data_IF_660525356320
#
_entry.id   IF_660525356320
#
_cell.length_a   1.000
_cell.length_b   1.000
_cell.length_c   1.000
_cell.angle_alpha   90.00
_cell.angle_beta   90.00
_cell.angle_gamma   90.00
#
_symmetry.space_group_name_H-M   'P 1'
#
loop_
_entity.id
_entity.type
_entity.pdbx_description
1 polymer ?
#
# COMPACT_ATOMS: atom_id res chain seq x y z
N UNK A 1 16.47 1.80 -7.85
CA UNK A 1 15.31 1.39 -7.30
C UNK A 1 14.60 1.80 -8.59
N UNK A 2 13.96 0.58 -9.77
CA UNK A 2 13.32 0.95 -10.51
C UNK A 2 12.03 0.58 -10.05
N UNK A 3 11.03 0.77 -10.47
CA UNK A 3 9.89 0.64 -10.41
C UNK A 3 8.93 0.57 -11.93
N UNK A 4 8.25 -0.53 -11.87
CA UNK A 4 7.27 -0.83 -13.00
C UNK A 4 6.53 -1.93 -12.85
N UNK A 5 5.55 -1.73 -13.71
CA UNK A 5 4.61 -2.92 -13.77
C UNK A 5 4.54 -4.04 -13.78
N UNK A 6 3.94 -4.68 -12.51
CA UNK A 6 4.01 -5.88 -12.21
C UNK A 6 3.27 -6.99 -13.26
N UNK A 7 3.95 -7.81 -13.43
CA UNK A 7 3.57 -9.47 -14.29
C UNK A 7 3.10 -10.55 -13.45
N UNK A 8 1.86 -11.22 -14.02
CA UNK A 8 2.32 -12.41 -13.47
C UNK A 8 3.13 -13.19 -13.15
N UNK A 9 4.58 -13.04 -13.45
CA UNK A 9 5.66 -13.82 -13.03
C UNK A 9 6.38 -13.06 -11.44
N UNK A 10 5.73 -12.18 -11.42
CA UNK A 10 6.01 -11.49 -10.13
C UNK A 10 5.70 -11.81 -8.61
N UNK A 11 4.58 -12.59 -9.20
CA UNK A 11 3.57 -13.08 -7.94
C UNK A 11 4.12 -14.08 -7.11
N UNK A 12 5.39 -14.58 -7.68
CA UNK A 12 5.98 -15.73 -6.66
C UNK A 12 6.97 -15.00 -5.76
N UNK A 13 7.65 -13.67 -6.25
CA UNK A 13 8.32 -13.03 -5.22
C UNK A 13 7.70 -12.15 -4.39
N UNK A 14 6.23 -11.67 -4.73
CA UNK A 14 5.74 -10.70 -3.72
C UNK A 14 4.87 -11.59 -2.73
N UNK A 15 4.14 -13.12 -3.02
CA UNK A 15 3.80 -13.87 -1.83
C UNK A 15 4.04 -13.73 -0.59
N UNK A 16 5.67 -14.31 -0.80
CA UNK A 16 6.32 -14.73 0.58
C UNK A 16 6.05 -13.38 1.47
N UNK A 17 6.70 -11.97 1.05
CA UNK A 17 6.65 -11.42 1.88
C UNK A 17 5.27 -10.83 2.35
N UNK A 18 4.38 -10.75 1.12
CA UNK A 18 2.71 -10.44 1.51
C UNK A 18 2.29 -11.10 2.20
N UNK A 19 2.46 -12.32 2.20
CA UNK A 19 1.89 -13.23 3.20
C UNK A 19 2.43 -13.05 4.88
N UNK A 20 3.87 -12.88 4.92
CA UNK A 20 4.43 -12.70 5.84
C UNK A 20 4.22 -11.20 7.09
N UNK A 21 3.46 -10.19 5.88
CA UNK A 21 3.25 -9.06 6.72
C UNK A 21 1.42 -9.41 7.08
N UNK A 22 0.90 -10.08 6.00
CA UNK A 22 -0.14 -9.90 6.04
C UNK A 22 -0.45 -11.10 7.69
N UNK A 23 0.55 -12.34 8.25
CA UNK A 23 0.19 -13.12 8.87
C UNK A 23 0.46 -12.21 10.27
N UNK A 24 1.21 -11.44 9.98
CA UNK A 24 1.31 -10.98 11.56
C UNK A 24 1.02 -9.99 12.05
N UNK A 25 -0.46 -8.96 11.27
CA UNK A 25 -1.29 -8.83 11.63
C UNK A 25 -1.45 -6.93 12.23
N UNK A 26 -0.16 -6.87 12.02
CA UNK A 26 0.24 -5.61 12.91
C UNK A 26 0.27 -3.96 11.77
N UNK A 27 -0.48 -3.81 10.60
CA UNK A 27 -0.30 -3.36 9.72
C UNK A 27 -1.48 -3.24 8.87
N UNK A 28 -2.13 -4.21 8.75
CA UNK A 28 -3.10 -4.23 7.27
C UNK A 28 -4.76 -5.03 7.70
N UNK A 29 -5.27 -4.72 7.00
CA UNK A 29 -6.51 -4.83 7.58
C UNK A 29 -7.40 -5.84 6.90
N UNK A 30 -6.58 -6.83 6.45
CA UNK A 30 -6.48 -8.52 5.58
C UNK A 30 -6.56 -9.60 6.60
N UNK A 31 -7.83 -10.66 6.44
CA UNK A 31 -7.65 -11.76 7.70
C UNK A 31 -6.00 -12.32 7.48
N UNK A 32 -5.56 -12.36 8.73
CA UNK A 32 -4.07 -12.75 8.85
C UNK A 32 -4.13 -14.30 8.28
N UNK A 33 -5.38 -15.22 8.23
CA UNK A 33 -5.33 -16.49 7.64
C UNK A 33 -5.23 -16.34 5.64
N UNK A 34 -5.36 -15.23 5.22
CA UNK A 34 -5.38 -14.93 4.05
C UNK A 34 -4.89 -15.66 2.52
N UNK A 35 -5.69 -16.64 2.32
CA UNK A 35 -5.26 -17.63 1.01
C UNK A 35 -4.26 -16.84 0.02
N UNK A 36 -3.68 -17.78 -0.75
CA UNK A 36 -2.80 -17.44 -1.72
C UNK A 36 -3.45 -16.69 -3.17
N UNK A 37 -4.45 -17.84 -3.74
CA UNK A 37 -5.63 -17.61 -4.65
C UNK A 37 -6.09 -15.90 -4.35
N UNK A 38 -6.94 -15.66 -2.37
CA UNK A 38 -7.44 -14.56 -2.67
C UNK A 38 -6.52 -13.43 -2.54
N UNK A 39 -5.44 -13.74 -2.14
CA UNK A 39 -4.33 -12.74 -1.80
C UNK A 39 -4.04 -11.85 -3.29
N UNK A 40 -3.68 -13.02 -4.30
CA UNK A 40 -3.17 -12.53 -5.74
C UNK A 40 -4.47 -11.66 -6.69
N UNK A 41 -5.79 -12.15 -6.16
CA UNK A 41 -6.94 -11.54 -6.58
C UNK A 41 -7.04 -9.96 -6.54
N UNK A 42 -6.98 -9.70 -5.03
CA UNK A 42 -6.97 -8.67 -4.46
C UNK A 42 -5.71 -7.89 -4.71
N UNK A 43 -4.37 -8.68 -4.92
CA UNK A 43 -3.46 -7.43 -5.08
C UNK A 43 -3.28 -7.21 -6.34
N UNK A 44 -3.47 -8.00 -7.06
CA UNK A 44 -2.62 -8.24 -8.92
C UNK A 44 -3.98 -7.78 -9.82
N UNK A 45 -4.13 -6.46 -9.58
CA UNK A 45 -5.52 -5.25 -10.32
C UNK A 45 -5.15 -5.56 -11.34
N UNK A 46 -6.19 -5.43 -12.53
CA UNK A 46 -6.41 -4.79 -13.85
C UNK A 46 -6.71 -3.78 -13.55
N UNK A 47 -6.48 -2.98 -15.13
CA UNK A 47 -7.56 -1.93 -15.12
C UNK A 47 -8.81 -1.34 -15.38
N UNK A 48 -8.95 -0.51 -14.35
CA UNK A 48 -8.20 1.01 -13.88
C UNK A 48 -7.20 0.55 -13.05
N UNK A 49 -7.68 0.00 -12.30
CA UNK A 49 -6.40 -0.48 -11.24
C UNK A 49 -4.88 -1.28 -12.07
N UNK A 50 -4.06 -0.81 -11.17
CA UNK A 50 -2.76 -1.67 -11.96
C UNK A 50 -1.80 -1.92 -10.38
N UNK A 51 -1.02 -3.01 -10.63
CA UNK A 51 0.25 -3.19 -9.57
C UNK A 51 1.32 -2.61 -10.23
N UNK A 52 2.52 -2.13 -9.11
CA UNK A 52 4.14 -2.18 -9.47
C UNK A 52 4.92 -2.85 -8.54
N UNK A 53 6.14 -3.21 -9.16
CA UNK A 53 7.19 -3.68 -8.28
C UNK A 53 8.14 -2.56 -8.25
N UNK A 54 8.81 -2.63 -6.99
CA UNK A 54 10.19 -2.11 -6.93
C UNK A 54 11.40 -3.05 -7.28
N UNK A 55 12.41 -2.72 -8.01
CA UNK A 55 13.32 -4.05 -8.60
C UNK A 55 14.25 -3.32 -8.01
N UNK A 56 16.02 -4.13 -7.34
CA UNK A 56 17.30 -3.34 -7.11
C UNK A 56 17.67 -4.40 -9.03
N UNK A 57 18.78 -3.92 -8.94
CA UNK A 57 20.14 -4.00 -9.90
C UNK A 57 19.61 -5.27 -10.38
N UNK A 58 19.64 -6.20 -9.45
CA UNK A 58 19.62 -8.05 -10.04
C UNK A 58 18.23 -8.16 -10.40
N UNK A 59 17.27 -7.61 -10.31
CA UNK A 59 15.51 -7.88 -11.03
C UNK A 59 15.20 -8.28 -9.46
N UNK A 60 16.05 -8.15 -8.29
CA UNK A 60 14.68 -9.07 -7.27
C UNK A 60 13.75 -7.90 -6.60
N UNK A 61 12.76 -8.50 -6.32
CA UNK A 61 11.72 -7.52 -5.88
C UNK A 61 11.68 -7.28 -4.60
N UNK A 62 11.46 -5.91 -4.32
CA UNK A 62 11.91 -5.36 -2.95
C UNK A 62 10.58 -4.85 -2.32
N UNK A 63 9.72 -4.97 -2.99
CA UNK A 63 8.11 -4.17 -3.03
C UNK A 63 7.33 -3.87 -3.88
N UNK A 64 6.32 -3.74 -3.58
CA UNK A 64 4.90 -3.55 -4.51
C UNK A 64 4.20 -2.52 -3.73
N UNK A 65 3.06 -2.10 -5.03
CA UNK A 65 2.18 -1.27 -4.50
C UNK A 65 0.88 -1.72 -5.23
N UNK A 66 -0.82 -1.82 -4.77
CA UNK A 66 -1.32 -1.28 -5.75
C UNK A 66 -2.28 0.25 -5.82
N UNK A 67 -3.15 0.33 -6.62
CA UNK A 67 -3.53 1.74 -6.96
C UNK A 67 -4.81 1.58 -7.45
N UNK A 68 -5.32 2.02 -7.59
CA UNK A 68 -7.09 2.55 -8.07
C UNK A 68 -8.06 3.33 -7.58
N UNK A 69 -9.31 3.15 -8.30
CA UNK A 69 -10.51 4.48 -7.83
C UNK A 69 -10.51 3.97 -6.61
N UNK A 70 -10.79 4.56 -5.34
CA UNK A 70 -10.92 4.23 -4.40
C UNK A 70 -12.29 4.26 -4.33
N UNK A 71 -13.12 4.62 -4.70
CA UNK A 71 -14.61 4.05 -5.25
C UNK A 71 -15.22 4.49 -6.27
N UNK A 72 -16.54 4.22 -6.62
CA UNK A 72 -16.89 4.02 -7.95
C UNK A 72 -17.98 5.40 -8.29
N UNK A 73 -18.09 5.57 -9.42
CA UNK A 73 -19.35 6.38 -9.87
C UNK A 73 -18.44 7.90 -9.60
N UNK A 74 -19.23 8.81 -8.78
CA UNK A 74 -19.38 10.25 -8.52
C UNK A 74 -18.10 10.48 -7.69
N UNK A 75 -17.44 9.60 -7.58
CA UNK A 75 -16.16 9.35 -6.17
C UNK A 75 -15.05 8.94 -7.29
N UNK A 76 -15.03 8.35 -8.41
CA UNK A 76 -13.84 7.95 -8.84
C UNK A 76 -12.77 8.22 -9.60
N UNK A 77 -12.58 9.89 -8.89
CA UNK A 77 -11.69 10.85 -9.15
C UNK A 77 -10.84 11.24 -7.68
N UNK A 78 -10.61 10.07 -6.85
CA UNK A 78 -9.97 9.85 -6.30
C UNK A 78 -9.21 8.70 -6.22
N UNK A 79 -8.03 8.74 -5.74
CA UNK A 79 -7.50 7.44 -5.89
C UNK A 79 -7.25 6.69 -4.66
N UNK A 80 -6.96 5.59 -4.42
CA UNK A 80 -6.43 4.43 -2.99
C UNK A 80 -5.28 4.08 -3.50
N UNK A 81 -4.38 3.65 -2.68
CA UNK A 81 -3.16 2.82 -3.17
C UNK A 81 -2.51 2.31 -1.42
N UNK A 82 -2.41 1.19 -2.24
CA UNK A 82 -1.65 0.35 -0.42
C UNK A 82 -0.23 -0.17 -1.27
N UNK A 83 0.77 -0.50 0.13
CA UNK A 83 1.85 -0.68 -0.33
C UNK A 83 2.39 -2.03 0.65
N UNK A 84 3.28 -2.54 0.02
CA UNK A 84 4.26 -3.73 0.65
C UNK A 84 5.72 -3.63 0.16
N UNK A 85 6.79 -3.50 1.10
CA UNK A 85 8.03 -3.58 1.43
C UNK A 85 7.98 -4.78 1.90
N UNK A 86 9.39 -5.24 1.20
CA UNK A 86 9.91 -6.82 2.17
C UNK A 86 10.69 -6.11 2.87
N UNK A 87 10.29 -6.86 4.83
CA UNK A 87 10.89 -6.60 5.74
C UNK A 87 12.70 -6.52 5.88
N UNK A 88 12.82 -7.63 4.49
CA UNK A 88 14.31 -8.17 4.48
C UNK A 88 14.73 -6.48 3.73
N UNK A 89 14.06 -6.05 3.77
CA UNK A 89 14.68 -4.67 2.36
C UNK A 89 14.65 -3.54 2.75
N UNK A 90 14.21 -3.21 3.77
CA UNK A 90 14.07 -2.27 4.69
C UNK A 90 15.35 -1.30 4.65
N UNK A 91 15.19 0.21 4.90
CA UNK A 91 16.25 1.13 4.79
C UNK A 91 16.75 1.48 3.04
N UNK A 92 15.88 1.13 2.32
CA UNK A 92 16.58 1.05 1.47
C UNK A 92 15.91 2.25 0.53
N UNK A 93 14.56 2.82 1.35
CA UNK A 93 14.04 4.24 0.13
C UNK A 93 13.02 3.18 -0.18
N UNK A 94 12.80 2.26 -0.41
CA UNK A 94 11.67 1.18 -1.37
C UNK A 94 10.46 2.00 -1.18
N UNK A 95 9.63 1.89 0.29
CA UNK A 95 8.54 2.93 0.83
C UNK A 95 8.51 4.06 0.11
N UNK A 96 9.37 4.73 -0.01
CA UNK A 96 9.47 6.32 -0.85
C UNK A 96 9.29 5.95 -2.39
N UNK A 97 9.49 5.51 -2.89
CA UNK A 97 10.38 5.31 -4.09
C UNK A 97 8.45 5.01 -4.84
N UNK A 98 7.81 3.97 -3.85
CA UNK A 98 6.80 3.52 -4.51
C UNK A 98 5.97 4.37 -3.78
N UNK A 99 5.80 5.36 -2.85
CA UNK A 99 4.52 6.39 -2.49
C UNK A 99 4.88 7.73 -3.61
N UNK A 100 6.21 7.79 -4.65
CA UNK A 100 6.28 8.87 -5.41
C UNK A 100 5.84 8.49 -6.40
N UNK A 101 6.22 7.44 -6.74
CA UNK A 101 5.76 6.60 -8.33
C UNK A 101 4.02 6.70 -7.71
N UNK A 102 3.32 6.17 -7.44
CA UNK A 102 2.07 6.41 -7.44
C UNK A 102 1.79 7.38 -7.19
N UNK A 103 2.01 8.53 -6.51
CA UNK A 103 1.19 10.04 -6.70
C UNK A 103 1.73 10.76 -8.57
N UNK A 104 2.86 10.56 -8.76
CA UNK A 104 3.24 10.35 -10.35
C UNK A 104 2.32 9.96 -11.13
N UNK A 105 1.62 8.90 -11.36
CA UNK A 105 0.80 7.74 -11.44
C UNK A 105 -0.54 8.41 -11.41
N UNK A 106 -0.94 8.94 -10.11
CA UNK A 106 -2.43 9.45 -9.79
C UNK A 106 -2.66 10.94 -11.20
N UNK A 107 -1.52 11.41 -10.66
CA UNK A 107 -1.51 13.14 -11.58
C UNK A 107 -1.89 12.24 -12.78
N UNK A 108 -0.83 12.12 -13.55
CA UNK A 108 -0.78 11.33 -14.79
C UNK A 108 -2.03 10.64 -15.57
N UNK A 109 -3.00 10.44 -14.40
CA UNK A 109 -4.12 9.29 -15.13
C UNK A 109 -5.72 10.75 -14.65
N UNK A 110 -5.49 11.82 -13.90
CA UNK A 110 -6.34 12.92 -13.99
C UNK A 110 -6.97 13.01 -13.02
N UNK A 111 -6.51 11.75 -11.72
CA UNK A 111 -6.96 11.68 -10.72
C UNK A 111 -6.78 13.60 -9.34
N UNK A 112 -7.84 13.86 -8.83
CA UNK A 112 -7.99 14.85 -8.18
C UNK A 112 -7.18 14.91 -6.63
N UNK A 113 -7.23 13.76 -6.01
CA UNK A 113 -6.49 13.46 -4.67
C UNK A 113 -6.77 11.96 -4.43
N UNK A 114 -5.87 11.63 -3.48
CA UNK A 114 -5.17 10.16 -3.29
C UNK A 114 -5.99 10.09 -1.76
N UNK A 115 -6.61 9.03 -0.78
CA UNK A 115 -6.80 8.40 -0.21
C UNK A 115 -6.41 7.30 0.31
N UNK A 116 -5.99 7.24 1.44
CA UNK A 116 -5.38 5.94 2.42
C UNK A 116 -6.58 5.83 3.31
N UNK A 117 -7.38 4.29 3.17
CA UNK A 117 -8.28 4.44 4.00
C UNK A 117 -8.05 3.53 5.52
N UNK A 118 -6.34 3.00 5.30
CA UNK A 118 -6.82 2.17 6.60
C UNK A 118 -5.21 2.24 7.27
N UNK A 119 -4.69 3.36 7.83
CA UNK A 119 -3.05 3.26 8.21
C UNK A 119 -3.30 3.15 9.65
N UNK A 120 -2.57 1.70 10.18
CA UNK A 120 -2.88 1.67 11.20
C UNK A 120 -1.56 2.87 12.39
N UNK A 121 -2.29 3.21 13.20
CA UNK A 121 -1.84 4.47 14.25
C UNK A 121 -0.28 4.00 14.69
N UNK A 122 -0.31 2.40 15.44
CA UNK A 122 0.95 2.08 15.46
C UNK A 122 2.30 1.96 14.53
N UNK A 123 1.98 1.94 13.38
CA UNK A 123 2.74 2.13 11.93
C UNK A 123 3.46 3.53 11.73
N UNK A 124 3.99 3.77 13.03
CA UNK A 124 4.93 5.23 12.85
C UNK A 124 5.85 5.70 12.22
N UNK A 125 5.96 4.69 11.12
CA UNK A 125 7.15 4.57 9.87
C UNK A 125 6.36 4.91 8.78
N UNK A 126 5.23 4.29 8.62
CA UNK A 126 4.72 4.56 7.50
C UNK A 126 3.25 5.99 7.69
N UNK A 127 3.35 6.11 8.80
CA UNK A 127 2.89 7.42 9.14
C UNK A 127 3.50 8.92 8.63
N UNK A 128 4.84 8.61 9.59
CA UNK A 128 5.79 9.59 8.89
C UNK A 128 6.27 9.91 7.55
N UNK A 129 6.17 8.56 6.50
CA UNK A 129 6.77 8.60 5.21
C UNK A 129 5.49 9.67 4.17
N UNK A 130 4.14 9.01 4.92
CA UNK A 130 2.88 9.83 4.12
C UNK A 130 2.99 10.86 4.81
N UNK A 131 3.42 11.49 5.78
CA UNK A 131 2.91 13.11 5.89
C UNK A 131 4.50 13.55 5.18
N UNK A 132 5.64 13.07 5.34
CA UNK A 132 6.45 13.90 4.22
C UNK A 132 6.44 13.81 3.02
N UNK A 133 5.19 12.99 2.55
CA UNK A 133 5.27 12.99 1.14
C UNK A 133 3.34 13.73 0.81
N UNK A 134 3.28 14.41 1.96
CA UNK A 134 2.36 15.82 1.84
C UNK A 134 0.62 15.35 1.97
N UNK A 135 0.42 13.82 2.74
CA UNK A 135 -0.67 13.59 3.26
C UNK A 135 -0.66 13.54 4.26
N UNK A 136 -1.79 14.50 5.24
CA UNK A 136 -2.14 14.54 6.28
C UNK A 136 -3.47 13.64 6.48
N UNK A 137 -3.41 13.61 8.13
CA UNK A 137 -4.41 13.07 8.68
C UNK A 137 -5.96 12.88 9.05
N UNK A 138 -6.90 12.86 8.48
CA UNK A 138 -7.92 13.43 7.63
C UNK A 138 -9.37 13.27 9.16
N UNK A 139 -8.75 11.80 9.68
CA UNK A 139 -9.45 11.58 10.96
C UNK A 139 -8.94 10.11 11.30
N UNK A 140 -9.11 9.87 12.84
CA UNK A 140 -8.58 8.44 13.09
C UNK A 140 -10.00 7.60 13.73
N UNK A 141 -10.34 7.11 13.08
CA UNK A 141 -11.18 6.05 14.18
C UNK A 141 -10.75 5.40 15.58
N UNK A 142 -11.24 5.73 16.23
CA UNK A 142 -10.83 4.94 17.86
C UNK A 142 -10.87 3.72 17.79
N UNK A 143 -10.08 3.16 18.26
CA UNK A 143 -10.25 1.63 18.36
C UNK A 143 -10.73 0.68 16.86
N UNK A 144 -9.99 1.27 16.30
CA UNK A 144 -10.25 0.84 14.99
C UNK A 144 -9.59 -0.49 14.53
N UNK A 145 -8.29 -0.41 15.23
CA UNK A 145 -7.74 -1.66 14.85
C UNK A 145 -7.29 -2.52 15.59
N UNK A 146 -7.41 -3.72 15.56
CA UNK A 146 -6.92 -4.69 17.05
C UNK A 146 -5.19 -5.34 16.52
N UNK A 147 -4.69 -4.59 17.42
CA UNK A 147 -3.00 -4.99 17.20
C UNK A 147 -2.74 -6.53 17.53
N UNK A 148 -1.65 -7.12 17.09
CA UNK A 148 -2.05 -8.48 17.97
C UNK A 148 -1.06 -7.93 19.40
N UNK A 149 -0.52 -7.05 19.60
CA UNK A 149 0.28 -6.95 21.06
C UNK A 149 0.03 -5.95 22.11
N UNK A 150 -0.80 -5.15 20.90
CA UNK A 150 -1.02 -3.55 21.45
C UNK A 150 -2.16 -3.40 21.55
N UNK A 151 -3.26 -4.19 21.71
CA UNK A 151 -4.92 -4.23 21.56
C UNK A 151 -5.45 -3.47 20.77
N UNK A 152 -6.42 -2.80 21.24
CA UNK A 152 -7.25 -1.72 20.29
C UNK A 152 -6.71 -0.26 19.81
N UNK A 153 -6.35 -0.14 18.74
CA UNK A 153 -5.55 1.07 18.21
C UNK A 153 -6.07 1.61 17.74
N UNK A 154 -5.74 3.11 17.16
CA UNK A 154 -6.73 3.59 15.91
C UNK A 154 -5.90 3.46 14.60
N UNK A 155 -7.22 3.72 13.99
CA UNK A 155 -7.16 3.73 12.27
C UNK A 155 -6.97 5.06 11.67
N UNK A 156 -6.27 5.52 11.45
CA UNK A 156 -6.14 6.73 10.22
C UNK A 156 -6.61 6.45 9.29
N UNK A 157 -7.24 7.51 8.81
CA UNK A 157 -8.01 7.79 6.83
C UNK A 157 -6.97 9.06 6.78
N UNK A 158 -5.95 9.19 5.98
CA UNK A 158 -5.17 9.97 5.39
C UNK A 158 -5.41 10.24 3.51
N UNK A 159 -4.96 11.40 3.33
CA UNK A 159 -4.94 12.38 2.56
C UNK A 159 -4.54 13.25 1.94
N UNK A 160 -4.24 13.37 0.33
CA UNK A 160 -3.70 14.42 -0.01
C UNK A 160 -4.02 14.67 -1.44
N UNK A 161 -4.77 16.22 -1.77
CA UNK A 161 -4.87 16.82 -3.02
C UNK A 161 -3.94 16.76 -3.83
N UNK A 162 -3.97 16.54 -5.12
CA UNK A 162 -2.59 16.35 -6.24
C UNK A 162 -2.91 17.41 -6.93
#
# INVERSE_FOLDING_TARGET
VLIREATAGDWPAIWPFLHAIVAAGETYTYPRDLDEATAREMWMLTAPGRTVVAVDESGTVLGTAKMNPNHMGGAAHIAGASFMVDPQSGGRGVGRALGEHVLDWARAEGYRAMQFNAVVETNTGAVALWESLGFRIMTTLPEGFLHPTKGYVGLHIMYRQL
#
